data_IF_603874253503
#
_entry.id   IF_603874253503
#
_cell.length_a   1.000
_cell.length_b   1.000
_cell.length_c   1.000
_cell.angle_alpha   90.00
_cell.angle_beta   90.00
_cell.angle_gamma   90.00
#
_symmetry.space_group_name_H-M   'P 1'
#
loop_
_entity.id
_entity.type
_entity.pdbx_description
1 polymer ?
#
# COMPACT_ATOMS: atom_id res chain seq x y z
N UNK A 1 22.14 -29.18 32.69
CA UNK A 1 21.03 -28.06 31.43
C UNK A 1 19.81 -28.88 31.20
N UNK A 2 18.59 -28.82 32.38
CA UNK A 2 17.27 -28.76 31.92
C UNK A 2 16.30 -27.45 32.46
N UNK A 3 16.17 -27.36 31.42
CA UNK A 3 15.15 -25.94 31.17
C UNK A 3 14.18 -26.37 29.95
N UNK A 4 14.68 -27.16 29.25
CA UNK A 4 13.94 -27.14 28.08
C UNK A 4 12.92 -27.70 27.90
N UNK A 5 12.30 -28.50 29.29
CA UNK A 5 11.48 -29.30 29.25
C UNK A 5 9.83 -28.85 30.34
N UNK A 6 9.65 -27.58 30.17
CA UNK A 6 8.72 -26.69 30.94
C UNK A 6 7.69 -26.96 29.78
N UNK A 7 6.36 -27.88 30.32
CA UNK A 7 5.04 -28.31 29.27
C UNK A 7 4.62 -26.64 28.42
N UNK A 8 4.83 -25.35 29.47
CA UNK A 8 4.53 -23.99 29.04
C UNK A 8 5.40 -23.78 28.27
N UNK A 9 6.48 -24.29 27.63
CA UNK A 9 7.61 -23.51 26.80
C UNK A 9 6.80 -24.16 25.35
N UNK A 10 6.66 -25.71 25.22
CA UNK A 10 6.11 -26.71 24.14
C UNK A 10 4.65 -25.50 23.87
N UNK A 11 4.05 -25.32 24.87
CA UNK A 11 2.42 -24.21 24.38
C UNK A 11 2.48 -22.98 23.79
N UNK A 12 3.58 -22.50 24.29
CA UNK A 12 4.04 -20.86 23.54
C UNK A 12 4.14 -21.57 22.32
N UNK A 13 5.62 -21.88 21.97
CA UNK A 13 5.88 -22.79 20.98
C UNK A 13 4.79 -22.91 19.56
N UNK A 14 3.76 -23.79 20.12
CA UNK A 14 3.28 -24.38 18.95
C UNK A 14 1.54 -22.96 18.90
N UNK A 15 1.54 -22.57 19.79
CA UNK A 15 0.45 -21.35 19.83
C UNK A 15 1.19 -20.27 18.26
N UNK A 16 2.70 -20.23 18.67
CA UNK A 16 3.38 -19.14 18.07
C UNK A 16 3.67 -19.50 16.54
N UNK A 17 3.62 -20.95 16.48
CA UNK A 17 3.62 -21.78 15.01
C UNK A 17 2.81 -21.33 14.58
N UNK A 18 1.49 -22.31 15.21
CA UNK A 18 -0.23 -21.74 14.97
C UNK A 18 -0.38 -20.33 14.43
N UNK A 19 -0.09 -19.33 15.51
CA UNK A 19 -0.38 -18.08 14.78
C UNK A 19 0.62 -17.64 13.13
N UNK A 20 1.69 -17.70 13.28
CA UNK A 20 2.86 -17.81 12.41
C UNK A 20 2.32 -17.87 10.76
N UNK A 21 1.40 -19.13 10.48
CA UNK A 21 1.35 -20.24 10.02
C UNK A 21 -0.14 -19.76 9.49
N UNK A 22 -1.19 -19.21 10.66
CA UNK A 22 -2.33 -18.40 10.19
C UNK A 22 -2.15 -17.08 9.43
N UNK A 23 -0.92 -16.14 10.15
CA UNK A 23 -0.72 -14.76 9.67
C UNK A 23 -0.21 -14.83 8.30
N UNK A 24 0.84 -16.24 8.07
CA UNK A 24 1.38 -16.61 6.49
C UNK A 24 -0.29 -17.14 5.31
N UNK A 25 -0.77 -17.81 5.97
CA UNK A 25 -2.33 -18.00 5.57
C UNK A 25 -2.79 -16.74 5.01
N UNK A 26 -3.58 -15.58 6.02
CA UNK A 26 -4.19 -14.10 5.89
C UNK A 26 -3.59 -13.67 5.14
N UNK A 27 -2.33 -13.49 4.92
CA UNK A 27 -1.10 -12.48 4.53
C UNK A 27 -1.53 -11.64 3.35
N UNK A 28 -2.29 -12.32 2.49
CA UNK A 28 -2.88 -11.02 1.09
C UNK A 28 -4.02 -10.23 1.98
N UNK A 29 -4.68 -10.93 3.05
CA UNK A 29 -6.22 -10.12 3.40
C UNK A 29 -5.57 -8.97 4.26
N UNK A 30 -4.66 -9.69 4.58
CA UNK A 30 -4.30 -8.46 6.17
C UNK A 30 -3.39 -7.60 5.45
N UNK A 31 -2.72 -7.11 4.21
CA UNK A 31 -2.52 -5.54 3.57
C UNK A 31 -3.85 -5.08 3.47
N UNK A 32 -4.84 -5.24 2.80
CA UNK A 32 -5.88 -4.39 2.85
C UNK A 32 -6.69 -3.84 4.06
N UNK A 33 -6.74 -4.96 5.22
CA UNK A 33 -6.83 -4.26 6.53
C UNK A 33 -6.19 -3.44 7.19
N UNK A 34 -5.15 -3.72 7.06
CA UNK A 34 -4.14 -3.17 7.83
C UNK A 34 -4.34 -1.56 7.01
N UNK A 35 -4.16 -1.57 5.72
CA UNK A 35 -4.66 -0.18 5.26
C UNK A 35 -5.63 0.45 5.35
N UNK A 36 -6.69 -0.44 5.38
CA UNK A 36 -8.19 0.35 6.04
C UNK A 36 -7.99 0.78 7.50
N UNK A 37 -6.96 0.43 8.60
CA UNK A 37 -7.21 0.23 9.51
C UNK A 37 -6.29 1.76 9.53
N UNK A 38 -4.89 1.88 8.94
CA UNK A 38 -4.47 3.55 8.86
C UNK A 38 -5.43 4.29 8.60
N UNK A 39 -6.12 4.21 6.98
CA UNK A 39 -7.06 5.23 6.85
C UNK A 39 -8.40 5.46 7.78
N UNK A 40 -8.47 4.78 8.42
CA UNK A 40 -9.56 4.58 9.79
C UNK A 40 -9.29 5.59 10.78
N UNK A 41 -7.47 5.50 11.14
CA UNK A 41 -7.24 5.88 12.18
C UNK A 41 -7.30 7.81 11.50
N UNK A 42 -6.59 7.99 10.27
CA UNK A 42 -6.49 8.93 10.00
C UNK A 42 -7.97 9.91 10.14
N UNK A 43 -9.06 8.74 9.01
CA UNK A 43 -10.36 9.68 9.18
C UNK A 43 -11.19 9.40 10.19
N UNK A 44 -10.75 8.72 11.39
CA UNK A 44 -11.41 9.20 12.55
C UNK A 44 -11.84 10.47 12.93
N UNK A 45 -10.84 11.55 13.52
CA UNK A 45 -11.21 13.21 13.87
C UNK A 45 -12.12 13.89 12.74
N UNK A 46 -11.97 13.41 11.56
CA UNK A 46 -13.29 13.92 10.52
C UNK A 46 -14.60 13.44 11.09
N UNK A 47 -14.38 12.03 10.93
CA UNK A 47 -16.00 11.23 11.77
C UNK A 47 -16.36 12.23 13.04
N UNK A 48 -15.43 12.09 14.01
CA UNK A 48 -15.91 12.67 15.25
C UNK A 48 -15.96 14.42 15.01
N UNK A 49 -15.57 14.94 14.28
CA UNK A 49 -15.92 16.34 13.92
C UNK A 49 -17.14 16.88 13.35
N UNK A 50 -17.62 15.75 12.46
CA UNK A 50 -19.48 15.09 12.16
C UNK A 50 -19.94 15.51 12.95
N UNK A 51 -20.02 14.18 13.73
CA UNK A 51 -20.68 13.40 14.98
C UNK A 51 -20.65 14.88 16.10
N UNK A 52 -20.21 15.71 16.30
CA UNK A 52 -19.97 16.86 16.99
C UNK A 52 -21.20 17.62 16.95
N UNK A 53 -21.47 18.04 15.22
CA UNK A 53 -22.32 18.58 14.66
C UNK A 53 -24.34 17.63 14.61
N UNK A 54 -23.95 16.90 15.73
CA UNK A 54 -25.31 15.88 15.95
C UNK A 54 -25.63 15.56 14.44
N UNK A 55 -24.69 14.95 13.82
CA UNK A 55 -24.86 13.86 12.59
C UNK A 55 -24.86 12.59 13.43
N UNK A 56 -25.75 11.74 12.90
CA UNK A 56 -25.48 10.45 13.41
C UNK A 56 -24.56 9.72 13.00
N UNK A 57 -23.32 9.00 14.13
CA UNK A 57 -22.20 8.01 13.28
C UNK A 57 -21.90 7.49 12.00
N UNK A 58 -23.30 6.62 11.72
CA UNK A 58 -23.57 6.16 10.68
C UNK A 58 -23.29 6.76 9.02
N UNK A 59 -23.96 7.77 9.40
CA UNK A 59 -24.05 9.12 8.69
C UNK A 59 -22.17 9.71 7.99
N UNK A 60 -22.14 10.34 9.29
CA UNK A 60 -20.63 10.73 9.36
C UNK A 60 -19.52 9.59 8.83
N UNK A 61 -19.83 8.48 9.06
CA UNK A 61 -18.73 7.70 8.09
C UNK A 61 -19.36 7.52 6.78
N UNK A 62 -20.23 6.83 6.63
CA UNK A 62 -21.16 7.40 5.29
C UNK A 62 -20.38 8.46 4.16
N UNK A 63 -20.39 9.75 5.05
CA UNK A 63 -19.71 11.31 4.40
C UNK A 63 -18.60 10.62 4.47
N UNK A 64 -17.72 10.59 5.04
CA UNK A 64 -16.32 10.34 4.94
C UNK A 64 -15.98 9.49 3.98
N UNK A 65 -16.22 8.48 4.05
CA UNK A 65 -16.19 7.23 3.02
C UNK A 65 -16.57 7.81 1.51
N UNK A 66 -17.55 8.44 1.06
CA UNK A 66 -17.72 9.01 0.25
C UNK A 66 -16.94 9.94 -0.31
N UNK A 67 -16.08 10.63 0.34
CA UNK A 67 -15.33 11.98 0.16
C UNK A 67 -13.99 11.15 0.34
N UNK A 68 -13.77 10.41 0.93
CA UNK A 68 -12.42 9.70 0.96
C UNK A 68 -12.31 9.21 -0.92
N UNK A 69 -13.27 8.39 -1.01
CA UNK A 69 -13.50 7.54 -2.13
C UNK A 69 -13.78 9.20 -3.42
N UNK A 70 -14.30 9.54 -3.82
CA UNK A 70 -14.18 10.55 -4.68
C UNK A 70 -13.02 11.23 -4.32
N UNK A 71 -12.25 12.11 -3.62
CA UNK A 71 -10.99 12.44 -3.57
C UNK A 71 -10.03 11.35 -3.77
N UNK A 72 -9.76 10.23 -3.56
CA UNK A 72 -8.88 9.35 -3.91
C UNK A 72 -9.26 8.99 -5.64
N UNK A 73 -10.28 9.11 -6.31
CA UNK A 73 -10.88 8.88 -7.71
C UNK A 73 -10.48 9.99 -8.34
N UNK A 74 -10.51 11.43 -7.93
CA UNK A 74 -10.24 12.64 -8.25
C UNK A 74 -8.41 12.90 -8.22
N UNK A 75 -7.41 12.15 -7.30
CA UNK A 75 -6.43 12.17 -7.45
C UNK A 75 -5.84 11.14 -8.57
N UNK A 76 -6.07 10.19 -8.78
CA UNK A 76 -5.92 9.43 -9.50
C UNK A 76 -6.34 9.21 -10.75
N UNK A 77 -7.36 10.77 -10.71
CA UNK A 77 -7.82 11.14 -12.61
C UNK A 77 -6.96 12.31 -13.17
N UNK A 78 -6.23 13.07 -12.20
CA UNK A 78 -4.88 13.70 -12.16
C UNK A 78 -3.46 13.30 -12.26
N UNK A 79 -3.27 12.16 -10.93
CA UNK A 79 -2.13 11.89 -10.64
C UNK A 79 -1.30 11.00 -12.21
N UNK A 80 -2.34 10.18 -12.68
CA UNK A 80 -2.02 9.13 -13.71
C UNK A 80 -2.13 9.69 -15.04
N UNK A 81 -2.39 10.62 -15.53
CA UNK A 81 -2.30 11.28 -16.58
C UNK A 81 -1.12 11.91 -16.74
N UNK A 82 -1.11 12.72 -15.49
CA UNK A 82 0.28 13.11 -15.55
C UNK A 82 1.49 12.36 -14.96
N UNK A 83 1.78 11.54 -14.30
CA UNK A 83 2.54 9.96 -14.51
C UNK A 83 2.80 9.62 -15.87
N UNK A 84 1.82 9.43 -17.14
CA UNK A 84 1.78 9.13 -17.97
C UNK A 84 2.77 10.31 -19.19
N UNK A 85 2.32 11.55 -18.94
CA UNK A 85 2.81 12.44 -19.82
C UNK A 85 4.31 12.44 -19.40
N UNK A 86 4.67 12.80 -18.34
CA UNK A 86 6.36 12.80 -17.71
C UNK A 86 6.86 11.60 -18.05
N UNK A 87 5.98 10.34 -18.01
CA UNK A 87 7.04 9.25 -18.67
C UNK A 87 7.37 9.29 -19.99
N UNK A 88 6.37 9.95 -20.74
CA UNK A 88 6.73 9.81 -22.22
C UNK A 88 7.33 10.93 -22.56
N UNK A 89 7.90 12.14 -21.98
CA UNK A 89 8.26 13.27 -21.93
C UNK A 89 10.21 12.22 -21.64
N UNK A 90 10.31 12.00 -21.01
CA UNK A 90 11.12 11.11 -20.55
C UNK A 90 12.16 10.33 -21.33
N UNK A 91 11.20 9.06 -21.61
CA UNK A 91 11.50 8.79 -23.03
C UNK A 91 11.99 9.26 -24.58
N UNK A 92 11.24 10.60 -24.75
CA UNK A 92 11.22 11.48 -25.64
C UNK A 92 12.76 12.00 -25.10
N UNK A 93 13.13 12.09 -24.29
CA UNK A 93 14.43 12.80 -23.79
C UNK A 93 15.60 11.75 -23.56
N UNK A 94 14.93 10.54 -23.37
CA UNK A 94 15.93 9.12 -22.99
C UNK A 94 17.00 9.68 -24.10
N UNK A 95 17.11 9.40 -25.57
CA UNK A 95 18.18 9.29 -26.30
C UNK A 95 19.05 10.66 -26.58
N UNK A 96 18.91 11.88 -25.63
CA UNK A 96 19.42 13.22 -25.70
C UNK A 96 20.69 12.31 -24.26
N UNK A 97 19.89 12.38 -23.34
CA UNK A 97 20.68 11.60 -22.17
C UNK A 97 21.95 10.73 -22.27
N UNK A 98 21.43 9.47 -22.96
CA UNK A 98 22.48 8.62 -23.79
C UNK A 98 23.48 9.22 -24.39
N UNK A 99 23.61 10.10 -25.33
CA UNK A 99 24.43 10.95 -25.95
C UNK A 99 25.52 11.51 -25.21
N UNK A 100 24.64 12.02 -23.98
CA UNK A 100 25.22 13.21 -23.28
C UNK A 100 26.06 12.38 -22.26
N UNK A 101 25.90 11.13 -22.15
CA UNK A 101 26.65 10.10 -20.95
C UNK A 101 27.71 9.93 -21.88
N UNK A 102 27.71 9.36 -23.02
CA UNK A 102 28.47 8.84 -24.16
C UNK A 102 29.62 9.65 -24.25
N UNK A 103 29.47 11.22 -24.19
CA UNK A 103 30.15 12.24 -24.55
C UNK A 103 31.00 12.51 -23.74
N UNK A 104 30.16 12.41 -22.28
CA UNK A 104 31.11 13.03 -21.12
C UNK A 104 31.34 12.36 -19.71
N UNK A 105 30.28 11.42 -19.92
CA UNK A 105 30.47 10.32 -18.51
C UNK A 105 31.31 9.25 -18.91
N UNK A 106 31.09 8.58 -20.26
CA UNK A 106 31.83 7.31 -20.39
C UNK A 106 33.48 7.56 -20.66
N UNK A 107 33.89 8.82 -20.88
CA UNK A 107 35.24 9.13 -21.21
C UNK A 107 35.91 9.39 -19.62
N UNK A 108 35.14 9.71 -18.82
CA UNK A 108 35.28 10.13 -17.67
C UNK A 108 35.49 8.92 -16.60
N UNK A 109 34.80 7.91 -16.25
CA UNK A 109 34.39 6.92 -16.17
C UNK A 109 35.82 5.71 -16.75
N UNK A 110 35.93 6.05 -17.75
CA UNK A 110 37.07 5.35 -18.39
C UNK A 110 38.62 5.94 -18.04
N UNK A 111 38.75 6.99 -17.66
CA UNK A 111 39.48 7.75 -17.57
C UNK A 111 40.09 7.57 -15.83
N UNK A 112 39.34 7.19 -15.54
CA UNK A 112 39.17 7.20 -14.05
C UNK A 112 39.48 5.39 -13.26
N UNK A 113 39.11 4.31 -13.61
CA UNK A 113 38.48 3.38 -13.09
C UNK A 113 38.74 2.48 -14.63
N UNK A 114 39.18 2.76 -15.42
CA UNK A 114 39.58 1.77 -16.75
C UNK A 114 38.10 1.30 -16.79
N UNK A 115 36.87 1.63 -16.92
CA UNK A 115 35.51 0.76 -17.44
C UNK A 115 35.46 1.64 -18.59
N UNK A 116 35.26 0.13 -19.63
CA UNK A 116 34.58 0.85 -21.18
C UNK A 116 33.16 0.50 -21.00
N UNK A 117 32.71 1.41 -20.75
CA UNK A 117 31.00 1.96 -20.96
C UNK A 117 30.21 2.53 -21.79
N UNK A 118 29.79 1.61 -22.48
CA UNK A 118 29.19 2.28 -23.85
C UNK A 118 27.88 2.26 -23.88
N UNK A 119 26.87 3.12 -23.99
CA UNK A 119 25.89 2.89 -23.69
C UNK A 119 25.07 3.17 -25.20
N UNK A 120 24.06 2.40 -25.92
CA UNK A 120 23.84 1.76 -27.49
C UNK A 120 22.31 2.95 -26.92
N UNK A 121 22.28 4.02 -27.90
CA UNK A 121 21.19 5.12 -28.14
C UNK A 121 19.74 4.09 -28.87
N UNK A 122 19.99 3.06 -30.03
CA UNK A 122 19.43 2.42 -30.08
C UNK A 122 18.41 1.02 -29.20
N UNK A 123 19.38 0.61 -28.75
CA UNK A 123 18.74 -0.13 -27.90
C UNK A 123 17.77 0.39 -26.74
N UNK A 124 18.89 1.44 -25.83
CA UNK A 124 17.74 2.45 -25.05
C UNK A 124 16.53 3.02 -25.56
N UNK A 125 16.27 3.36 -26.71
CA UNK A 125 15.15 3.88 -27.35
C UNK A 125 14.49 3.10 -27.27
N UNK A 126 14.75 1.66 -28.15
CA UNK A 126 13.68 0.30 -28.16
C UNK A 126 12.99 -0.27 -26.78
N UNK A 127 13.92 -0.17 -25.64
CA UNK A 127 13.62 -0.30 -24.32
C UNK A 127 12.73 0.76 -23.95
N UNK A 128 12.92 1.91 -24.31
CA UNK A 128 11.94 2.77 -23.71
C UNK A 128 10.48 2.84 -24.51
N UNK A 129 10.47 2.69 -25.93
CA UNK A 129 9.23 2.49 -26.54
C UNK A 129 8.66 1.06 -25.96
N UNK A 130 9.31 0.17 -26.06
CA UNK A 130 8.78 -0.96 -25.56
C UNK A 130 7.72 -1.00 -24.03
N UNK A 131 8.62 -0.49 -23.16
CA UNK A 131 7.84 -0.07 -21.89
C UNK A 131 6.63 0.98 -22.14
N UNK A 132 6.42 1.61 -23.29
CA UNK A 132 5.67 3.02 -23.27
C UNK A 132 4.25 1.66 -23.38
N UNK A 133 4.83 0.96 -24.77
CA UNK A 133 3.78 -0.03 -25.43
C UNK A 133 3.08 -1.42 -24.46
N UNK A 134 4.12 -1.89 -23.72
CA UNK A 134 3.52 -2.64 -22.33
C UNK A 134 2.30 -2.21 -21.70
N UNK A 135 2.88 -0.81 -21.32
CA UNK A 135 1.92 0.18 -20.57
C UNK A 135 0.26 0.15 -21.23
N UNK A 136 0.19 0.27 -22.54
CA UNK A 136 -0.94 0.92 -23.57
C UNK A 136 -1.14 -0.66 -23.77
N UNK A 137 -0.50 -2.04 -23.36
CA UNK A 137 -1.09 -3.13 -23.78
C UNK A 137 -1.54 -3.75 -22.26
N UNK A 138 -1.29 -3.42 -21.64
CA UNK A 138 -1.95 -3.63 -20.05
C UNK A 138 -3.45 -3.02 -20.03
N UNK A 139 -3.47 -1.81 -20.47
CA UNK A 139 -4.72 -1.52 -20.12
C UNK A 139 -5.50 -2.11 -21.06
N UNK A 140 -5.16 -2.44 -22.22
CA UNK A 140 -5.67 -3.02 -23.54
C UNK A 140 -6.54 -4.54 -22.48
N UNK A 141 -5.27 -5.19 -21.90
CA UNK A 141 -5.34 -6.29 -21.57
C UNK A 141 -6.53 -6.49 -20.53
N UNK A 142 -6.39 -5.41 -19.47
CA UNK A 142 -7.00 -5.20 -18.34
C UNK A 142 -8.75 -5.13 -19.06
N UNK A 143 -9.18 -4.11 -19.81
CA UNK A 143 -10.08 -3.98 -20.34
C UNK A 143 -11.02 -5.27 -21.28
N UNK A 144 -9.59 -5.88 -21.76
CA UNK A 144 -10.45 -7.28 -22.48
C UNK A 144 -10.81 -8.48 -21.63
N UNK A 145 -9.38 -8.32 -20.21
CA UNK A 145 -10.32 -9.62 -19.64
C UNK A 145 -11.58 -9.24 -18.84
N UNK A 146 -11.45 -8.04 -18.49
CA UNK A 146 -12.66 -7.28 -17.79
C UNK A 146 -13.73 -7.97 -18.94
N UNK A 147 -13.63 -8.19 -20.27
CA UNK A 147 -14.63 -8.36 -21.01
C UNK A 147 -14.82 -10.33 -21.41
N UNK A 148 -13.68 -10.88 -20.92
CA UNK A 148 -13.52 -12.50 -21.27
C UNK A 148 -13.33 -13.07 -20.21
N UNK A 149 -12.44 -12.72 -19.13
CA UNK A 149 -12.46 -13.36 -18.49
C UNK A 149 -12.98 -13.70 -16.72
N UNK A 150 -14.05 -13.84 -16.37
CA UNK A 150 -14.90 -13.40 -14.81
C UNK A 150 -13.29 -13.29 -13.78
N UNK A 151 -12.58 -14.17 -13.76
CA UNK A 151 -12.11 -14.90 -12.64
C UNK A 151 -10.51 -13.93 -12.12
N UNK A 152 -10.15 -12.63 -12.77
CA UNK A 152 -9.02 -11.83 -12.39
C UNK A 152 -9.91 -10.77 -12.10
N UNK A 153 -11.32 -10.39 -12.49
CA UNK A 153 -11.68 -9.17 -12.20
C UNK A 153 -12.45 -9.47 -10.71
N UNK A 154 -12.41 -10.55 -10.23
CA UNK A 154 -13.12 -10.84 -8.81
C UNK A 154 -12.41 -10.57 -8.02
N UNK A 155 -10.96 -11.04 -8.43
CA UNK A 155 -9.79 -10.95 -7.24
C UNK A 155 -9.60 -9.02 -7.05
N UNK A 156 -9.60 -8.66 -8.27
CA UNK A 156 -9.69 -6.91 -8.51
C UNK A 156 -10.70 -6.33 -7.43
N UNK A 157 -11.65 -6.49 -7.91
CA UNK A 157 -13.00 -6.05 -7.37
C UNK A 157 -13.01 -6.53 -5.79
N UNK A 158 -12.55 -8.21 -5.28
CA UNK A 158 -12.41 -8.29 -4.22
C UNK A 158 -11.76 -7.54 -3.49
N UNK A 159 -10.49 -6.68 -3.48
CA UNK A 159 -9.47 -5.65 -3.20
C UNK A 159 -9.63 -4.47 -3.34
N UNK A 160 -10.52 -4.54 -3.95
CA UNK A 160 -11.43 -2.67 -4.39
C UNK A 160 -12.50 -2.56 -3.43
N UNK A 161 -13.22 -3.67 -3.10
CA UNK A 161 -14.49 -3.36 -2.31
C UNK A 161 -14.14 -3.80 -1.12
N UNK A 162 -13.10 -4.41 -0.50
CA UNK A 162 -13.02 -4.95 0.60
C UNK A 162 -12.39 -3.93 1.16
N UNK A 163 -11.57 -2.81 0.94
CA UNK A 163 -10.85 -2.09 1.55
C UNK A 163 -12.06 -0.48 2.16
N UNK A 164 -12.88 -0.19 1.00
CA UNK A 164 -13.67 0.52 1.77
C UNK A 164 -15.11 -0.01 2.77
N UNK A 165 -15.47 -1.70 2.68
CA UNK A 165 -16.09 -1.77 3.68
C UNK A 165 -15.42 -1.79 4.99
N UNK A 166 -14.28 -2.33 5.08
CA UNK A 166 -13.11 -2.30 6.10
C UNK A 166 -13.09 -1.25 6.82
N UNK A 167 -12.92 0.12 6.34
CA UNK A 167 -12.94 1.04 6.26
C UNK A 167 -14.07 1.68 7.18
N UNK A 168 -15.22 1.17 6.20
CA UNK A 168 -16.51 2.02 7.10
C UNK A 168 -16.96 0.99 8.34
N UNK A 169 -16.55 -0.56 8.52
CA UNK A 169 -16.86 -0.99 9.39
C UNK A 169 -15.52 0.05 10.75
N UNK A 170 -14.33 -0.29 10.40
CA UNK A 170 -13.78 0.16 11.22
C UNK A 170 -13.59 1.87 12.00
N UNK A 171 -14.44 2.70 11.08
CA UNK A 171 -14.72 3.84 11.32
C UNK A 171 -15.78 3.82 12.50
N UNK A 172 -16.84 3.19 11.48
CA UNK A 172 -18.30 3.12 12.24
C UNK A 172 -17.47 2.48 13.89
N UNK A 173 -17.18 1.20 14.18
CA UNK A 173 -17.10 0.69 15.35
C UNK A 173 -15.44 1.14 16.14
N UNK A 174 -14.89 2.12 15.86
CA UNK A 174 -13.31 2.36 16.28
C UNK A 174 -13.70 2.23 17.95
N UNK A 175 -14.41 3.50 18.84
CA UNK A 175 -13.98 3.21 19.84
C UNK A 175 -14.61 1.65 20.48
N UNK A 176 -15.46 1.06 19.64
CA UNK A 176 -15.70 -0.32 20.69
C UNK A 176 -14.35 -1.25 20.39
N UNK A 177 -13.78 -0.55 19.25
CA UNK A 177 -12.70 -2.18 18.85
C UNK A 177 -11.36 -1.01 20.00
N UNK A 178 -11.62 -0.33 20.28
CA UNK A 178 -10.53 0.18 21.23
C UNK A 178 -10.26 0.11 22.88
N UNK A 179 -12.01 0.29 23.12
CA UNK A 179 -12.52 -0.24 24.19
C UNK A 179 -12.27 -1.88 24.08
N UNK A 180 -12.17 -2.46 23.29
CA UNK A 180 -11.60 -4.53 23.99
C UNK A 180 -10.88 -4.08 23.10
N UNK A 181 -9.84 -3.76 22.74
CA UNK A 181 -8.37 -3.95 22.77
C UNK A 181 -7.57 -3.47 24.04
N UNK A 182 -8.24 -2.19 24.83
CA UNK A 182 -8.04 -1.43 26.43
C UNK A 182 -8.35 -3.08 27.59
N UNK A 183 -9.60 -3.80 27.05
CA UNK A 183 -9.55 -4.34 28.03
C UNK A 183 -8.85 -5.79 27.78
N UNK A 184 -8.30 -6.25 27.24
CA UNK A 184 -7.29 -7.66 26.86
C UNK A 184 -5.63 -6.76 27.19
N UNK A 185 -5.36 -5.28 27.02
CA UNK A 185 -3.95 -4.77 28.55
C UNK A 185 -4.01 -4.91 29.57
N UNK A 186 -3.78 -5.75 30.18
CA UNK A 186 -3.93 -6.10 31.97
C UNK A 186 -3.48 -4.61 32.49
N UNK A 187 -4.36 -4.10 33.42
CA UNK A 187 -4.43 -2.86 34.08
C UNK A 187 -3.27 -2.68 34.58
N UNK A 188 -2.03 -3.86 34.82
CA UNK A 188 -0.89 -3.35 35.32
C UNK A 188 0.46 -2.97 34.56
N UNK A 189 -0.04 -2.72 33.64
CA UNK A 189 1.05 -2.00 32.31
C UNK A 189 0.97 -0.88 32.65
N UNK A 190 -0.31 -0.05 33.00
CA UNK A 190 -0.66 1.44 32.69
C UNK A 190 -0.12 2.23 34.02
N UNK A 191 0.35 1.48 35.49
CA UNK A 191 0.84 2.33 36.43
C UNK A 191 2.15 2.09 36.20
N UNK A 192 3.33 1.40 35.52
CA UNK A 192 4.55 1.77 35.01
C UNK A 192 4.77 2.65 34.25
N UNK A 193 4.13 2.60 33.14
CA UNK A 193 4.34 3.77 32.21
C UNK A 193 3.51 5.10 32.53
N UNK A 194 3.14 5.43 33.18
CA UNK A 194 2.69 6.76 34.76
C UNK A 194 4.03 7.01 35.39
N UNK A 195 4.31 6.15 36.04
CA UNK A 195 5.95 5.95 36.58
C UNK A 195 7.06 6.50 35.78
N UNK A 196 7.15 6.59 34.75
CA UNK A 196 8.58 6.68 33.48
C UNK A 196 8.25 8.38 33.47
N UNK A 197 6.63 8.85 33.01
CA UNK A 197 6.36 9.96 32.58
C UNK A 197 6.40 10.97 33.68
N UNK A 198 6.82 10.80 35.26
CA UNK A 198 7.13 11.66 36.27
C UNK A 198 8.46 11.55 36.29
#
# INVERSE_FOLDING_TARGET
>A
MPALASPQLWAWITIALAAGFLVWLLSPILAPFLFAAVLAYIFDPLVERLTRHRVPRTLAVVLVLLLAVAVAVAIMLVVLPLFYSETRLLMEKLPRFVAWFNAHAAPWLKARLDLDVRLDVENATQLGKQMLAENEQLAKHLLTSLKTGGMVLITILADLVLVPVVLFYLLRDWNLLLDRVDVLIPRRVHAKARAMAA
#
